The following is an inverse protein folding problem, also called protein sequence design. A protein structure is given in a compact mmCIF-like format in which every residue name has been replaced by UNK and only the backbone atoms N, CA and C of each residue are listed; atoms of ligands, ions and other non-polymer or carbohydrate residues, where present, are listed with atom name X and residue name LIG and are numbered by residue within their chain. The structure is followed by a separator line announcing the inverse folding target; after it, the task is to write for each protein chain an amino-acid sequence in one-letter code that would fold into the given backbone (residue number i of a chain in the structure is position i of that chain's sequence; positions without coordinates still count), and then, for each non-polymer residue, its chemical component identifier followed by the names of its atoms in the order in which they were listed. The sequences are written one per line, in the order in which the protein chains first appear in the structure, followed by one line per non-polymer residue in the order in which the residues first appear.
data_IF_490489439248
#
_entry.id   IF_490489439248
#
_cell.length_a   1.000
_cell.length_b   1.000
_cell.length_c   1.000
_cell.angle_alpha   90.00
_cell.angle_beta   90.00
_cell.angle_gamma   90.00
#
_symmetry.space_group_name_H-M   'P 1'
#
loop_
_entity.id
_entity.type
_entity.pdbx_description
1 polymer ?
#
# COMPACT_ATOMS: atom_id res chain seq x y z
N UNK A 1 39.37 -12.29 13.13
CA UNK A 1 38.51 -12.17 11.92
C UNK A 1 37.29 -12.94 11.99
N UNK A 2 36.52 -12.32 11.69
CA UNK A 2 34.84 -12.81 11.18
C UNK A 2 33.90 -13.40 11.33
N UNK A 3 33.78 -13.77 12.54
CA UNK A 3 32.25 -14.22 13.61
C UNK A 3 30.97 -12.88 12.65
N UNK A 4 31.56 -11.42 13.21
CA UNK A 4 30.55 -10.05 12.72
C UNK A 4 30.27 -10.07 11.79
N UNK A 5 31.42 -10.82 10.47
CA UNK A 5 30.83 -10.36 8.97
C UNK A 5 30.15 -11.61 8.16
N UNK A 6 30.52 -12.66 9.09
CA UNK A 6 29.41 -13.68 8.91
C UNK A 6 27.61 -13.60 9.13
N UNK A 7 27.48 -12.85 10.63
CA UNK A 7 26.27 -12.36 10.83
C UNK A 7 26.19 -11.72 10.00
N UNK A 8 26.87 -9.94 9.57
CA UNK A 8 26.29 -8.82 8.60
C UNK A 8 25.98 -10.00 6.52
N UNK A 9 26.84 -10.76 6.11
CA UNK A 9 26.61 -11.22 5.13
C UNK A 9 25.60 -12.52 5.24
N UNK A 10 24.81 -12.64 6.15
CA UNK A 10 23.73 -13.89 6.60
C UNK A 10 22.96 -12.75 6.77
N UNK A 11 22.59 -11.37 7.34
CA UNK A 11 21.66 -10.70 7.36
C UNK A 11 21.33 -10.24 5.73
N UNK A 12 22.15 -9.59 5.23
CA UNK A 12 22.01 -9.10 4.15
C UNK A 12 21.32 -10.28 2.71
N UNK A 13 22.01 -11.39 2.72
CA UNK A 13 21.89 -12.22 1.92
C UNK A 13 20.03 -12.71 1.80
N UNK A 14 19.45 -12.64 3.32
CA UNK A 14 17.87 -13.45 3.46
C UNK A 14 17.52 -11.87 3.34
N UNK A 15 17.81 -10.51 3.85
CA UNK A 15 16.73 -9.15 3.20
C UNK A 15 16.85 -8.97 1.78
N UNK A 16 18.35 -9.43 1.31
CA UNK A 16 17.46 -9.43 -0.76
C UNK A 16 17.02 -10.44 -1.15
N UNK A 17 16.64 -12.02 -0.43
CA UNK A 17 15.91 -12.44 -1.24
C UNK A 17 14.14 -12.43 -0.80
N UNK A 18 14.02 -11.84 0.50
CA UNK A 18 12.66 -11.00 1.00
C UNK A 18 12.30 -9.89 0.75
N UNK A 19 13.66 -9.00 0.03
CA UNK A 19 13.58 -8.08 -0.91
C UNK A 19 12.30 -8.12 -2.12
N UNK A 20 13.02 -9.64 -3.05
CA UNK A 20 12.99 -10.02 -3.97
C UNK A 20 11.39 -9.91 -4.14
N UNK A 21 11.44 -11.08 -3.20
CA UNK A 21 9.50 -11.70 -3.18
C UNK A 21 8.83 -10.91 -2.66
N UNK A 22 8.63 -9.68 -1.93
CA UNK A 22 7.86 -8.58 -1.78
C UNK A 22 7.21 -8.00 -2.74
N UNK A 23 8.54 -7.58 -3.98
CA UNK A 23 8.79 -6.68 -4.92
C UNK A 23 7.78 -7.62 -6.52
N UNK A 24 8.29 -8.99 -6.18
CA UNK A 24 7.14 -9.69 -7.02
C UNK A 24 5.63 -10.16 -7.02
N UNK A 25 5.39 -10.24 -5.66
CA UNK A 25 4.23 -9.94 -5.04
C UNK A 25 3.52 -8.38 -5.40
N UNK A 26 4.13 -7.69 -5.40
CA UNK A 26 3.70 -6.71 -5.75
C UNK A 26 3.26 -5.79 -7.20
N UNK A 27 4.46 -6.97 -7.73
CA UNK A 27 4.05 -6.78 -9.21
C UNK A 27 2.81 -7.34 -9.69
N UNK A 28 2.79 -8.59 -9.00
CA UNK A 28 1.84 -9.49 -9.41
C UNK A 28 0.41 -9.15 -9.24
N UNK A 29 -0.05 -8.63 -8.01
CA UNK A 29 -1.06 -8.04 -7.49
C UNK A 29 -1.37 -7.16 -8.23
N UNK A 30 -0.44 -5.75 -8.57
CA UNK A 30 -0.66 -4.77 -9.55
C UNK A 30 -1.56 -5.43 -11.05
N UNK A 31 -0.82 -6.14 -11.37
CA UNK A 31 -0.96 -7.04 -12.64
C UNK A 31 -2.30 -7.61 -13.05
N UNK A 32 -3.27 -8.32 -11.73
CA UNK A 32 -3.84 -9.39 -11.78
C UNK A 32 -4.70 -7.70 -11.62
N UNK A 33 -4.93 -7.08 -10.61
CA UNK A 33 -5.65 -6.07 -10.73
C UNK A 33 -6.21 -5.14 -12.18
N UNK A 34 -4.84 -4.89 -12.45
CA UNK A 34 -5.34 -4.07 -13.44
C UNK A 34 -5.76 -4.50 -14.70
N UNK A 35 -5.96 -5.80 -15.04
CA UNK A 35 -6.47 -6.73 -16.26
C UNK A 35 -8.27 -7.29 -14.95
N UNK A 36 -8.42 -7.02 -13.59
CA UNK A 36 -9.86 -7.21 -13.29
C UNK A 36 -10.92 -6.06 -13.38
N UNK A 37 -12.20 -6.09 -13.24
CA UNK A 37 -12.78 -5.00 -13.47
C UNK A 37 -13.13 -4.55 -11.33
N UNK A 38 -13.56 -3.31 -11.11
CA UNK A 38 -13.49 -2.84 -9.44
C UNK A 38 -13.68 -3.97 -8.64
N UNK A 39 -15.38 -4.75 -8.96
CA UNK A 39 -16.34 -5.57 -8.62
C UNK A 39 -15.84 -6.86 -7.95
N UNK A 40 -13.87 -7.30 -9.10
CA UNK A 40 -13.77 -7.99 -8.88
C UNK A 40 -12.00 -8.01 -7.97
N UNK A 41 -12.31 -6.87 -7.77
CA UNK A 41 -10.84 -6.31 -7.41
C UNK A 41 -10.95 -7.41 -5.58
N UNK A 42 -11.99 -6.76 -4.95
CA UNK A 42 -11.63 -7.79 -3.30
C UNK A 42 -11.23 -8.98 -3.63
N UNK A 43 -11.96 -9.68 -4.37
CA UNK A 43 -11.37 -11.23 -4.92
C UNK A 43 -9.98 -11.84 -5.59
N UNK A 44 -9.30 -10.91 -6.45
CA UNK A 44 -8.20 -10.96 -6.72
C UNK A 44 -7.25 -10.01 -6.01
N UNK A 45 -7.33 -9.64 -5.31
CA UNK A 45 -6.66 -9.12 -4.26
C UNK A 45 -6.05 -9.95 -3.20
N UNK A 46 -7.11 -10.54 -2.58
CA UNK A 46 -7.19 -11.76 -1.65
C UNK A 46 -6.39 -12.97 -2.30
N UNK A 47 -6.58 -13.55 -3.67
CA UNK A 47 -5.69 -14.57 -4.21
C UNK A 47 -5.02 -14.38 -4.57
N UNK A 48 -4.49 -13.20 -5.46
CA UNK A 48 -3.17 -12.93 -5.55
C UNK A 48 -1.92 -12.34 -4.28
N UNK A 49 -2.57 -11.85 -3.51
CA UNK A 49 -2.01 -11.28 -2.12
C UNK A 49 -1.78 -12.53 -1.10
N UNK A 50 -2.45 -13.66 -1.81
CA UNK A 50 -2.34 -14.72 -0.68
C UNK A 50 -1.74 -16.34 -1.18
N UNK A 51 -0.32 -15.71 -1.63
CA UNK A 51 -0.04 -16.98 -3.04
C UNK A 51 0.95 -18.06 -1.61
N UNK A 52 0.15 -18.43 -0.80
CA UNK A 52 0.60 -19.58 0.41
C UNK A 52 2.10 -20.11 0.27
N UNK A 53 2.83 -19.13 1.41
CA UNK A 53 4.55 -19.43 1.35
C UNK A 53 4.89 -18.41 1.51
N UNK A 54 5.00 -17.23 2.29
CA UNK A 54 6.11 -16.66 3.25
C UNK A 54 6.48 -15.01 2.77
N UNK A 55 5.07 -14.82 1.92
CA UNK A 55 5.35 -13.27 2.04
C UNK A 55 4.21 -12.57 1.50
N UNK A 56 3.02 -12.69 2.64
CA UNK A 56 1.65 -11.48 2.26
C UNK A 56 2.66 -10.13 2.36
N UNK A 57 1.93 -8.67 1.35
CA UNK A 57 1.48 -7.49 1.48
C UNK A 57 1.26 -7.27 2.67
N UNK A 58 1.57 -6.64 3.77
CA UNK A 58 0.91 -5.77 4.66
C UNK A 58 0.34 -4.63 3.88
N UNK A 59 -1.34 -4.74 3.93
CA UNK A 59 -1.55 -3.58 2.44
C UNK A 59 -3.03 -3.11 3.54
N UNK A 60 -3.29 -1.82 2.62
CA UNK A 60 -4.81 -1.49 2.69
C UNK A 60 -5.30 -1.58 1.13
N UNK A 61 -6.33 -1.96 0.78
CA UNK A 61 -7.00 -1.49 -0.91
C UNK A 61 -8.16 -0.72 -0.55
N UNK A 62 -8.32 0.21 -1.46
CA UNK A 62 -8.98 1.13 -1.67
C UNK A 62 -10.09 0.50 -3.08
N UNK A 63 -11.36 -0.13 -2.90
CA UNK A 63 -12.00 -0.42 -4.00
C UNK A 63 -13.06 0.58 -4.05
N UNK A 64 -13.29 1.69 -5.83
CA UNK A 64 -14.04 1.70 -5.99
C UNK A 64 -15.45 1.39 -6.26
N UNK A 65 -16.83 1.85 -5.67
CA UNK A 65 -17.54 1.44 -6.07
C UNK A 65 -18.54 1.83 -7.35
N UNK A 66 -17.75 2.38 -8.09
CA UNK A 66 -18.38 3.29 -9.68
C UNK A 66 -17.14 2.68 -10.77
N UNK A 67 -17.81 1.76 -11.85
CA UNK A 67 -16.95 1.99 -13.12
C UNK A 67 -16.22 2.83 -13.60
N UNK A 68 -14.85 3.03 -13.32
CA UNK A 68 -14.03 3.97 -13.95
C UNK A 68 -13.96 3.62 -15.47
N UNK A 69 -14.25 5.11 -15.92
CA UNK A 69 -13.78 4.86 -17.50
C UNK A 69 -12.33 6.05 -17.68
N UNK A 70 -11.88 5.71 -17.11
CA UNK A 70 -11.35 7.28 -16.48
C UNK A 70 -9.49 7.08 -16.63
N UNK A 71 -8.76 5.87 -17.09
CA UNK A 71 -7.44 6.06 -16.89
C UNK A 71 -6.62 4.49 -17.79
N UNK A 72 -5.66 5.81 -18.82
CA UNK A 72 -4.97 4.35 -19.65
C UNK A 72 -4.03 3.97 -19.46
N UNK A 73 -3.64 3.87 -18.48
CA UNK A 73 -2.76 3.07 -17.30
C UNK A 73 -3.61 2.20 -15.89
N UNK A 74 -3.81 1.28 -16.82
CA UNK A 74 -4.57 0.31 -15.37
C UNK A 74 -3.81 0.06 -14.44
N UNK A 75 -2.22 0.26 -14.52
CA UNK A 75 -1.08 -0.33 -13.57
C UNK A 75 -0.58 0.48 -12.54
N UNK A 76 -1.18 1.51 -13.29
CA UNK A 76 -0.57 2.62 -11.98
C UNK A 76 -1.81 3.23 -11.32
N UNK A 77 -2.76 2.98 -11.70
CA UNK A 77 -4.49 2.85 -11.34
C UNK A 77 -4.69 2.00 -10.16
N UNK A 78 -3.86 0.56 -10.07
CA UNK A 78 -4.35 0.03 -9.01
C UNK A 78 -3.27 0.05 -8.28
N UNK A 79 -1.77 0.29 -8.24
CA UNK A 79 -1.03 0.57 -7.92
C UNK A 79 -1.32 1.76 -7.08
N UNK A 80 -2.07 2.93 -7.08
CA UNK A 80 -2.44 4.26 -6.15
C UNK A 80 -3.36 3.67 -5.57
N UNK A 81 -3.90 2.68 -5.62
CA UNK A 81 -5.33 1.96 -4.95
C UNK A 81 -4.93 1.34 -3.59
N UNK A 82 -3.27 1.22 -3.81
CA UNK A 82 -2.64 0.00 -2.80
C UNK A 82 -1.83 1.24 -1.66
N UNK A 83 -2.24 1.28 -0.37
CA UNK A 83 -1.18 1.18 0.65
C UNK A 83 -0.66 0.19 1.17
N UNK A 84 0.52 0.06 1.25
CA UNK A 84 1.57 -0.31 1.59
C UNK A 84 1.76 -0.76 3.10
N UNK A 85 0.77 -0.72 3.75
CA UNK A 85 0.47 -0.97 5.14
C UNK A 85 -1.00 -1.01 5.69
N UNK A 86 -1.14 -2.81 6.21
CA UNK A 86 -2.78 -3.27 6.77
C UNK A 86 -3.11 -1.54 7.41
N UNK A 87 -4.43 -0.91 7.38
CA UNK A 87 -4.54 0.09 8.25
C UNK A 87 -6.25 -0.12 8.24
N UNK A 88 -6.95 -0.82 9.19
CA UNK A 88 -8.70 -0.65 9.35
C UNK A 88 -9.14 0.73 9.81
N UNK A 89 -10.41 0.98 9.67
CA UNK A 89 -10.57 1.77 9.95
C UNK A 89 -10.17 2.76 10.79
N UNK A 90 -9.88 2.11 12.02
CA UNK A 90 -8.98 3.01 13.34
C UNK A 90 -8.23 3.05 13.52
N UNK A 91 -6.94 2.46 12.50
CA UNK A 91 -5.54 3.14 12.14
C UNK A 91 -5.87 4.52 11.13
N UNK A 92 -7.05 4.45 10.17
CA UNK A 92 -7.43 5.78 9.21
C UNK A 92 -7.60 6.92 9.96
N UNK A 93 -8.62 7.04 11.21
CA UNK A 93 -8.71 7.91 12.10
C UNK A 93 -7.74 8.32 12.75
N UNK A 94 -7.10 7.80 13.45
CA UNK A 94 -5.89 8.33 14.04
C UNK A 94 -4.47 8.44 12.97
N UNK A 95 -5.05 8.69 11.17
CA UNK A 95 -4.21 9.78 10.12
C UNK A 95 -4.92 11.44 10.71
N UNK A 96 -3.83 12.37 11.10
CA UNK A 96 -4.50 13.90 10.81
C UNK A 96 -4.72 14.34 9.49
N UNK A 97 -5.85 14.71 9.71
CA UNK A 97 -5.96 15.62 8.26
C UNK A 97 -4.88 16.08 7.39
N UNK A 98 -4.76 16.34 6.36
CA UNK A 98 -4.09 16.26 5.56
C UNK A 98 -2.73 15.89 5.73
N UNK A 99 -2.34 15.15 6.38
CA UNK A 99 -1.34 13.47 6.22
C UNK A 99 -1.62 12.99 4.88
N UNK A 100 -0.29 12.15 4.63
CA UNK A 100 -0.09 11.60 3.44
C UNK A 100 -0.20 9.80 3.65
N UNK A 101 -0.82 8.81 2.76
CA UNK A 101 -0.42 7.41 2.81
C UNK A 101 0.09 7.24 1.76
N UNK A 102 1.53 6.27 2.19
CA UNK A 102 2.15 5.97 0.62
C UNK A 102 1.43 5.08 -0.42
N UNK A 103 1.89 5.04 -0.95
CA UNK A 103 1.14 3.95 -2.41
C UNK A 103 2.12 3.04 -2.68
N UNK A 104 1.50 1.79 -3.33
CA UNK A 104 2.91 1.23 -4.48
C UNK A 104 2.89 1.96 -5.74
N UNK A 105 2.14 3.05 -5.83
CA UNK A 105 2.74 3.86 -7.17
C UNK A 105 3.78 4.42 -6.43
N UNK A 106 4.91 4.23 -7.22
CA UNK A 106 6.39 4.39 -6.35
C UNK A 106 6.17 6.60 -6.67
N UNK A 107 6.63 7.46 -5.77
CA UNK A 107 6.51 9.04 -5.44
C UNK A 107 5.73 9.31 -5.47
N UNK A 108 3.92 8.74 -5.44
CA UNK A 108 2.69 8.97 -5.38
C UNK A 108 2.07 8.41 -4.01
N UNK A 109 1.29 9.45 -3.25
CA UNK A 109 0.68 9.81 -2.19
C UNK A 109 -0.97 10.03 -2.01
N UNK A 110 -1.36 9.10 -1.63
CA UNK A 110 -3.22 9.71 -1.37
C UNK A 110 -3.16 10.54 -0.24
N UNK A 111 -3.63 11.67 -0.18
CA UNK A 111 -3.91 12.33 0.64
C UNK A 111 -5.32 11.94 1.83
N UNK A 112 -4.84 12.32 3.33
CA UNK A 112 -6.20 12.49 3.81
C UNK A 112 -6.92 13.88 4.32
N UNK A 113 -7.79 13.62 3.28
CA UNK A 113 -8.73 15.31 3.19
C UNK A 113 -9.30 15.38 4.18
N UNK A 114 -10.47 14.60 5.20
CA UNK A 114 -10.99 14.27 5.81
C UNK A 114 -10.86 13.67 6.75
N UNK A 115 -10.35 13.49 8.18
CA UNK A 115 -10.39 12.58 9.01
C UNK A 115 -11.61 12.28 10.32
N UNK A 116 -13.02 12.68 9.88
CA UNK A 116 -14.10 13.08 10.44
C UNK A 116 -14.67 11.32 10.70
N UNK A 117 -14.90 10.70 11.84
CA UNK A 117 -15.61 9.24 11.56
C UNK A 117 -17.06 9.02 10.83
N UNK A 118 -17.37 10.41 10.87
CA UNK A 118 -18.81 10.32 9.98
C UNK A 118 -18.71 10.87 8.45
N UNK A 119 -17.30 11.53 7.93
CA UNK A 119 -17.41 11.98 6.45
C UNK A 119 -15.64 11.82 6.21
N UNK A 120 -15.10 10.49 6.48
CA UNK A 120 -13.58 9.81 6.11
C UNK A 120 -13.51 10.28 5.04
N UNK A 121 -12.31 10.85 4.28
CA UNK A 121 -11.92 10.98 2.93
C UNK A 121 -10.44 11.30 2.81
N UNK A 122 -10.45 10.71 1.65
CA UNK A 122 -9.35 10.54 0.95
C UNK A 122 -9.23 11.04 -0.17
N UNK A 123 -7.91 11.84 -1.05
CA UNK A 123 -7.95 12.91 -2.20
C UNK A 123 -9.80 13.19 -2.24
N UNK A 124 -10.25 13.93 -1.10
CA UNK A 124 -11.51 14.10 -1.62
C UNK A 124 -12.69 13.16 -1.86
N UNK A 125 -12.17 11.99 -2.07
CA UNK A 125 -13.37 10.64 -1.86
C UNK A 125 -13.45 9.94 -0.83
N UNK A 126 -14.59 10.07 -0.81
CA UNK A 126 -15.90 9.37 0.48
C UNK A 126 -15.00 8.04 0.85
N UNK A 127 -14.51 7.70 1.93
CA UNK A 127 -14.62 5.90 2.21
C UNK A 127 -16.38 5.57 2.73
N UNK A 128 -17.42 4.50 1.37
CA UNK A 128 -18.78 4.70 1.98
C UNK A 128 -19.11 3.24 2.57
N UNK A 129 -17.69 2.13 2.74
CA UNK A 129 -18.06 0.82 3.52
C UNK A 129 -16.65 0.41 4.03
N UNK A 130 -16.30 0.60 5.58
CA UNK A 130 -15.35 0.57 6.03
C UNK A 130 -15.11 -1.17 5.99
N UNK A 131 -13.47 -1.45 6.62
CA UNK A 131 -13.44 -2.62 7.07
C UNK A 131 -14.29 -3.88 5.88
N UNK A 132 -14.47 -4.08 5.00
CA UNK A 132 -15.31 -4.56 3.90
C UNK A 132 -14.16 -6.24 4.29
N UNK A 133 -13.22 -6.22 4.64
CA UNK A 133 -12.63 -7.35 4.55
C UNK A 133 -11.14 -6.95 5.90
N UNK A 134 -10.81 -7.74 6.56
CA UNK A 134 -9.71 -7.39 7.49
C UNK A 134 -9.37 -8.68 8.00
N UNK A 135 -8.17 -8.71 7.80
CA UNK A 135 -7.24 -10.39 8.58
C UNK A 135 -5.50 -9.46 9.14
N UNK A 136 -4.67 -10.39 9.74
CA UNK A 136 -3.68 -10.12 9.67
C UNK A 136 -2.80 -9.22 8.93
N UNK A 137 -2.66 -9.39 8.02
CA UNK A 137 -2.15 -8.34 6.64
C UNK A 137 -2.98 -7.57 5.86
N UNK A 138 -4.58 -8.02 5.62
CA UNK A 138 -4.98 -7.11 4.60
C UNK A 138 -6.41 -6.24 5.46
N UNK A 139 -6.52 -5.51 4.89
CA UNK A 139 -7.61 -4.40 4.68
C UNK A 139 -7.86 -3.81 3.81
N UNK A 140 -9.58 -4.26 3.69
CA UNK A 140 -9.98 -3.68 2.34
C UNK A 140 -11.09 -2.23 2.65
N UNK A 141 -11.66 -1.26 2.05
CA UNK A 141 -12.78 -0.31 2.66
C UNK A 141 -12.85 0.27 1.05
N UNK A 142 -14.01 0.24 0.65
CA UNK A 142 -14.65 0.75 -0.40
C UNK A 142 -15.00 2.29 -0.65
N UNK A 143 -14.68 2.58 -1.34
CA UNK A 143 -14.97 4.63 -1.72
C UNK A 143 -15.86 4.74 -2.64
N UNK A 144 -16.27 6.11 -2.98
CA UNK A 144 -17.21 6.23 -3.53
C UNK A 144 -16.95 6.19 -5.42
N UNK A 145 -15.57 6.68 -4.92
CA UNK A 145 -15.12 7.11 -6.69
C UNK A 145 -13.38 6.66 -6.76
N UNK A 146 -13.21 6.24 -8.14
CA UNK A 146 -11.57 5.81 -8.03
C UNK A 146 -10.82 7.07 -7.74
N UNK A 147 -9.57 7.10 -7.02
CA UNK A 147 -8.73 8.09 -7.10
C UNK A 147 -7.88 8.30 -8.28
N UNK A 148 -7.69 10.10 -8.12
CA UNK A 148 -6.74 10.42 -9.14
C UNK A 148 -5.96 10.70 -9.06
N UNK A 149 -4.36 9.70 -9.54
CA UNK A 149 -3.04 10.06 -8.89
C UNK A 149 -2.52 11.17 -9.93
N UNK A 150 -3.24 11.43 -10.96
CA UNK A 150 -2.43 12.64 -11.52
C UNK A 150 -3.04 13.95 -11.07
N UNK A 151 -4.16 13.87 -10.16
CA UNK A 151 -4.52 15.21 -9.78
C UNK A 151 -3.96 15.65 -8.07
N UNK A 152 -3.83 14.21 -7.25
CA UNK A 152 -3.30 13.82 -5.83
C UNK A 152 -1.69 13.50 -5.75
N UNK A 153 -1.77 12.61 -6.56
CA UNK A 153 -0.57 11.53 -6.15
C UNK A 153 0.71 12.26 -6.36
N UNK A 154 0.63 14.01 -6.61
CA UNK A 154 2.27 14.47 -6.29
C UNK A 154 2.23 14.58 -5.01
N UNK A 155 2.77 13.88 -4.45
CA UNK A 155 3.86 14.53 -2.83
C UNK A 155 4.31 15.33 -3.20
N UNK A 156 4.67 16.58 -2.17
CA UNK A 156 5.84 17.43 -2.66
C UNK A 156 6.91 17.37 -2.99
N UNK A 157 7.51 17.77 -4.24
CA UNK A 157 8.82 17.27 -4.89
C UNK A 157 10.02 17.89 -4.28
N UNK A 158 10.02 17.87 -2.94
CA UNK A 158 10.94 17.89 -1.47
C UNK A 158 11.91 16.88 -2.04
N UNK A 159 13.14 16.77 -3.12
CA UNK A 159 14.28 16.51 -3.19
C UNK A 159 14.44 15.02 -1.72
N UNK A 160 13.69 13.96 -1.84
CA UNK A 160 14.37 12.77 -1.57
C UNK A 160 15.20 12.24 -1.90
N UNK A 161 16.53 12.58 -2.17
CA UNK A 161 17.75 11.87 -2.29
C UNK A 161 17.62 10.73 -1.06
N UNK A 162 16.70 9.82 -1.59
CA UNK A 162 16.98 8.73 -0.26
C UNK A 162 16.93 7.55 -1.42
N UNK A 163 17.83 6.29 -1.24
CA UNK A 163 17.86 5.36 -2.21
C UNK A 163 16.68 4.38 -1.62
N UNK A 164 15.75 3.73 -2.21
CA UNK A 164 14.98 2.73 -2.11
C UNK A 164 15.01 2.02 -1.17
N UNK A 165 14.24 1.96 -0.49
CA UNK A 165 13.59 0.90 1.34
C UNK A 165 14.60 1.64 2.17
N UNK A 166 14.56 2.59 2.93
CA UNK A 166 14.38 2.66 4.53
C UNK A 166 13.14 2.59 5.24
N UNK A 167 12.88 0.70 5.43
CA UNK A 167 11.93 0.97 6.38
C UNK A 167 13.23 -0.35 6.80
N UNK A 168 14.60 -0.13 7.18
CA UNK A 168 15.48 -0.78 8.43
C UNK A 168 16.09 0.12 9.16
N UNK A 169 15.51 0.94 10.07
CA UNK A 169 16.12 1.23 11.44
C UNK A 169 15.03 1.65 12.35
N UNK A 170 13.98 0.88 13.27
CA UNK A 170 13.83 1.37 14.23
C UNK A 170 13.47 0.56 15.41
N UNK A 171 14.39 -0.63 15.41
CA UNK A 171 14.08 -1.97 16.22
C UNK A 171 14.99 -2.54 16.26
N UNK A 172 16.34 -1.91 16.37
CA UNK A 172 17.70 -2.77 16.68
C UNK A 172 18.47 -1.46 17.39
N UNK A 173 17.35 -0.25 17.98
CA UNK A 173 18.56 0.53 18.78
C UNK A 173 17.85 0.35 20.63
N UNK A 174 17.32 -0.52 21.14
CA UNK A 174 17.25 -0.67 22.32
C UNK A 174 16.97 -1.74 23.01
N UNK A 175 18.20 -2.64 22.66
CA UNK A 175 18.74 -3.74 23.40
C UNK A 175 20.12 -3.64 23.15
N UNK A 176 21.22 -2.98 23.65
CA UNK A 176 22.45 -3.07 24.30
C UNK A 176 22.11 -2.65 25.97
#
# INVERSE_FOLDING_TARGET
MNLLLFFLLSTVSVFAVVSGTVEETARDVIDALAHAPFEEWSSVFIETNDRIRAEVIPSTLFIPNSSANGSDDRHKLASYHIVPQRLEFADLLLKPSRSRLPTLLNGSSILVTNNSATSFSIDGVLIIELDIYVDSFIAIHRIAYPLDYTTYGGGSKLISKWPLFTFMLVTVVWFI
#
